data_IF_323565357802
#
_entry.id   IF_323565357802
#
_cell.length_a   1.000
_cell.length_b   1.000
_cell.length_c   1.000
_cell.angle_alpha   90.00
_cell.angle_beta   90.00
_cell.angle_gamma   90.00
#
_symmetry.space_group_name_H-M   'P 1'
#
loop_
_entity.id
_entity.type
_entity.pdbx_description
1 polymer ?
#
# COMPACT_ATOMS: atom_id res chain seq x y z
N UNK A 1 -31.02 -4.87 7.95
CA UNK A 1 -30.54 -5.81 7.59
C UNK A 1 -29.07 -6.19 8.89
N UNK A 2 -29.75 -7.49 9.47
CA UNK A 2 -28.95 -8.16 10.63
C UNK A 2 -27.73 -8.22 10.91
N UNK A 3 -27.01 -8.24 11.71
CA UNK A 3 -25.71 -8.25 12.42
C UNK A 3 -25.42 -9.89 12.30
N UNK A 4 -24.59 -10.96 10.98
CA UNK A 4 -24.61 -11.72 10.82
C UNK A 4 -23.05 -12.44 10.93
N UNK A 5 -23.15 -13.96 11.77
CA UNK A 5 -21.61 -14.36 11.93
C UNK A 5 -20.77 -14.63 10.24
N UNK A 6 -19.68 -13.92 10.22
CA UNK A 6 -18.97 -14.53 9.08
C UNK A 6 -18.62 -15.53 9.18
N UNK A 7 -18.52 -16.54 9.98
CA UNK A 7 -18.03 -17.94 10.58
C UNK A 7 -19.33 -19.14 9.62
N UNK A 8 -20.44 -18.99 10.61
CA UNK A 8 -21.76 -20.06 9.95
C UNK A 8 -22.43 -19.35 9.61
N UNK A 9 -22.66 -17.73 9.53
CA UNK A 9 -23.91 -16.95 9.00
C UNK A 9 -25.18 -17.44 9.76
N UNK A 10 -25.08 -17.36 10.24
CA UNK A 10 -26.19 -17.37 11.72
C UNK A 10 -26.37 -15.77 12.33
N UNK A 11 -27.45 -15.54 12.71
CA UNK A 11 -28.14 -14.15 12.69
C UNK A 11 -27.59 -13.84 14.15
N UNK A 12 -26.61 -12.80 14.91
CA UNK A 12 -26.16 -12.73 15.86
C UNK A 12 -26.54 -11.37 16.31
N UNK A 13 -27.45 -10.53 15.93
CA UNK A 13 -28.22 -9.27 15.61
C UNK A 13 -28.46 -9.20 17.44
N UNK A 14 -29.08 -10.07 17.97
CA UNK A 14 -29.67 -10.13 19.28
C UNK A 14 -28.58 -10.53 20.53
N UNK A 15 -27.53 -10.67 20.15
CA UNK A 15 -26.34 -11.48 21.26
C UNK A 15 -25.89 -10.09 22.00
N UNK A 16 -25.45 -10.15 22.71
CA UNK A 16 -24.57 -9.03 23.43
C UNK A 16 -23.10 -9.28 23.25
N UNK A 17 -22.16 -8.27 23.25
CA UNK A 17 -20.98 -8.26 22.86
C UNK A 17 -20.27 -9.19 23.66
N UNK A 18 -20.52 -9.67 24.76
CA UNK A 18 -19.88 -11.11 25.48
C UNK A 18 -20.55 -12.21 24.58
N UNK A 19 -21.72 -12.37 24.50
CA UNK A 19 -22.56 -13.51 23.71
C UNK A 19 -21.92 -13.40 22.44
N UNK A 20 -21.62 -12.57 21.62
CA UNK A 20 -21.07 -12.45 20.30
C UNK A 20 -19.53 -13.06 20.55
N UNK A 21 -18.64 -12.25 21.52
CA UNK A 21 -17.22 -12.84 21.49
C UNK A 21 -17.26 -14.59 21.93
N UNK A 22 -18.03 -14.65 22.85
CA UNK A 22 -18.34 -16.09 22.98
C UNK A 22 -18.40 -17.25 21.96
N UNK A 23 -19.53 -16.66 20.95
CA UNK A 23 -19.93 -17.19 19.93
C UNK A 23 -18.88 -17.71 18.86
N UNK A 24 -18.15 -16.04 18.75
CA UNK A 24 -17.13 -16.49 17.58
C UNK A 24 -15.62 -17.62 18.78
N UNK A 25 -15.42 -17.87 19.75
CA UNK A 25 -14.29 -18.63 20.19
C UNK A 25 -15.06 -19.57 20.62
N UNK A 26 -16.24 -20.40 20.03
CA UNK A 26 -16.70 -21.79 19.85
C UNK A 26 -16.02 -21.84 18.14
N UNK A 27 -16.16 -21.26 17.66
CA UNK A 27 -15.63 -21.33 15.83
C UNK A 27 -14.14 -21.83 16.31
N UNK A 28 -13.50 -21.21 17.17
CA UNK A 28 -12.24 -20.73 17.33
C UNK A 28 -11.76 -22.31 17.60
N UNK A 29 -12.30 -22.98 18.72
CA UNK A 29 -12.12 -24.35 19.52
C UNK A 29 -12.46 -25.61 18.72
N UNK A 30 -13.41 -24.94 17.69
CA UNK A 30 -13.94 -26.15 16.52
C UNK A 30 -15.10 -26.59 17.25
N UNK A 31 -15.81 -26.21 18.43
CA UNK A 31 -16.86 -26.65 19.33
C UNK A 31 -17.99 -26.32 18.39
N UNK A 32 -18.61 -27.28 17.33
CA UNK A 32 -20.07 -26.96 16.69
C UNK A 32 -20.74 -27.23 18.54
N UNK A 33 -21.57 -26.07 18.77
CA UNK A 33 -22.52 -26.39 19.52
C UNK A 33 -23.92 -27.31 19.18
N UNK A 34 -24.35 -27.91 20.22
CA UNK A 34 -25.55 -28.64 19.43
C UNK A 34 -27.06 -28.30 19.23
N UNK A 35 -27.20 -29.15 17.87
CA UNK A 35 -28.92 -28.89 17.69
C UNK A 35 -29.68 -29.25 18.76
N UNK A 36 -30.72 -28.79 19.06
CA UNK A 36 -31.94 -29.05 20.01
C UNK A 36 -32.51 -30.41 19.30
N UNK A 37 -32.71 -31.56 19.89
CA UNK A 37 -33.96 -32.21 20.46
C UNK A 37 -34.68 -33.24 19.30
N UNK A 38 -34.40 -34.46 19.33
CA UNK A 38 -35.74 -35.72 19.90
C UNK A 38 -34.89 -36.91 19.51
N UNK A 39 -35.74 -37.95 20.34
CA UNK A 39 -35.70 -39.37 20.94
C UNK A 39 -35.04 -40.12 20.64
N UNK A 40 -34.28 -41.03 21.68
CA UNK A 40 -34.54 -42.19 21.89
C UNK A 40 -34.58 -43.20 21.29
N UNK A 41 -33.52 -44.06 21.12
CA UNK A 41 -33.59 -45.55 21.17
C UNK A 41 -32.30 -46.19 21.81
N UNK A 42 -32.15 -47.25 23.07
CA UNK A 42 -30.63 -48.00 22.85
C UNK A 42 -30.11 -48.40 22.10
N UNK A 43 -28.95 -49.05 22.04
CA UNK A 43 -28.32 -50.75 21.77
C UNK A 43 -26.72 -50.44 21.90
N UNK A 44 -26.13 -51.41 22.77
CA UNK A 44 -25.12 -50.83 23.09
C UNK A 44 -24.21 -52.03 21.89
N UNK A 45 -22.98 -51.50 21.68
CA UNK A 45 -22.05 -52.67 22.09
C UNK A 45 -20.08 -52.32 21.30
N UNK A 46 -19.27 -52.61 21.92
CA UNK A 46 -17.71 -52.68 22.38
C UNK A 46 -17.05 -52.26 21.29
N UNK A 47 -15.93 -52.02 22.33
CA UNK A 47 -14.59 -52.45 21.65
C UNK A 47 -13.74 -51.58 20.22
N UNK A 48 -12.76 -50.67 20.43
CA UNK A 48 -11.33 -51.38 20.31
C UNK A 48 -10.77 -49.87 20.37
N UNK A 49 -9.78 -49.98 22.11
CA UNK A 49 -9.16 -49.37 22.11
C UNK A 49 -7.69 -49.19 21.20
N UNK A 50 -7.56 -48.61 20.01
CA UNK A 50 -6.03 -48.13 19.15
C UNK A 50 -5.88 -46.79 19.92
N UNK A 51 -4.94 -46.06 20.59
CA UNK A 51 -4.12 -45.11 21.30
C UNK A 51 -3.92 -44.38 19.86
N UNK A 52 -3.99 -43.47 19.44
CA UNK A 52 -3.24 -42.42 18.69
C UNK A 52 -2.90 -41.25 19.65
N UNK A 53 -1.71 -41.43 19.49
CA UNK A 53 -1.06 -40.23 20.07
C UNK A 53 -2.02 -39.09 19.32
N UNK A 54 -2.64 -37.88 19.63
CA UNK A 54 -2.54 -36.61 19.34
C UNK A 54 -1.43 -35.94 19.53
N UNK A 55 -0.47 -36.11 18.35
CA UNK A 55 0.56 -35.02 18.19
C UNK A 55 -0.65 -33.79 18.01
N UNK A 56 -0.51 -33.00 18.89
CA UNK A 56 -1.42 -31.61 18.78
C UNK A 56 -0.49 -30.55 18.48
N UNK A 57 -0.12 -30.40 16.81
CA UNK A 57 0.70 -29.29 16.58
C UNK A 57 -0.11 -28.26 16.43
N UNK A 58 -0.44 -27.50 17.91
CA UNK A 58 -0.12 -25.87 17.71
C UNK A 58 1.00 -25.25 17.43
N UNK A 59 0.85 -25.00 16.10
CA UNK A 59 2.02 -24.08 15.40
C UNK A 59 1.80 -22.95 16.02
N UNK A 60 1.47 -22.24 17.38
CA UNK A 60 1.38 -20.78 17.71
C UNK A 60 2.26 -20.19 16.55
N UNK A 61 1.71 -19.34 15.66
CA UNK A 61 2.17 -18.60 14.91
C UNK A 61 3.03 -17.49 15.60
N UNK A 62 4.48 -17.81 15.89
CA UNK A 62 5.64 -16.33 16.44
C UNK A 62 4.48 -15.31 16.25
N UNK A 63 4.22 -14.67 16.90
CA UNK A 63 3.85 -12.98 17.31
C UNK A 63 4.82 -11.92 16.32
N UNK A 64 5.73 -12.19 15.31
CA UNK A 64 7.00 -11.92 14.77
C UNK A 64 6.95 -12.02 13.23
N UNK A 65 6.28 -11.10 12.51
CA UNK A 65 6.66 -11.24 10.98
C UNK A 65 8.44 -11.36 10.83
N UNK A 66 8.55 -11.95 10.33
CA UNK A 66 9.71 -12.16 9.25
C UNK A 66 9.72 -10.78 8.44
N UNK A 67 10.45 -9.79 8.36
CA UNK A 67 10.33 -8.92 7.41
C UNK A 67 11.53 -8.96 6.16
N UNK A 68 10.68 -8.71 5.17
CA UNK A 68 10.99 -8.65 3.51
C UNK A 68 10.56 -7.74 2.72
N UNK A 69 11.83 -7.35 2.00
CA UNK A 69 11.71 -6.24 0.58
C UNK A 69 12.15 -6.70 -0.29
N UNK A 70 11.88 -6.50 -1.54
CA UNK A 70 12.46 -6.78 -3.01
C UNK A 70 13.43 -6.62 -3.14
N UNK A 71 14.76 -6.81 -2.92
CA UNK A 71 16.31 -6.20 -3.26
C UNK A 71 16.37 -7.67 -2.30
N UNK A 72 15.46 -8.25 -1.32
CA UNK A 72 16.59 -9.15 -0.73
C UNK A 72 16.21 -10.80 -1.67
N UNK A 73 17.46 -11.61 -1.57
CA UNK A 73 17.69 -12.84 -2.38
C UNK A 73 16.52 -13.90 -2.07
N UNK A 74 16.51 -13.75 -1.02
CA UNK A 74 15.19 -14.81 -0.12
C UNK A 74 13.95 -14.92 -0.68
N UNK A 75 13.13 -15.73 -1.36
CA UNK A 75 11.98 -15.50 -1.61
C UNK A 75 11.03 -14.40 -0.75
N UNK A 76 9.91 -14.49 -1.38
CA UNK A 76 8.74 -13.73 0.29
C UNK A 76 8.22 -14.68 0.31
N UNK A 77 8.11 -13.94 1.65
CA UNK A 77 6.98 -14.80 2.55
C UNK A 77 5.49 -14.56 2.36
N UNK A 78 4.83 -15.72 3.02
CA UNK A 78 3.48 -16.03 2.28
C UNK A 78 2.30 -14.90 2.09
N UNK A 79 2.49 -14.34 3.31
CA UNK A 79 1.75 -12.97 3.49
C UNK A 79 2.72 -11.66 2.57
N UNK A 80 3.18 -11.72 1.76
CA UNK A 80 4.13 -10.34 0.95
C UNK A 80 3.86 -11.27 -0.27
N UNK A 81 3.13 -9.87 -0.96
CA UNK A 81 2.59 -10.21 -2.46
C UNK A 81 3.23 -9.10 -3.45
N UNK A 82 4.99 -9.98 -3.73
CA UNK A 82 5.31 -8.14 -4.84
C UNK A 82 5.08 -8.58 -6.52
N UNK A 83 5.03 -7.99 -7.00
CA UNK A 83 4.58 -7.77 -8.48
C UNK A 83 3.01 -7.59 -8.74
N UNK A 84 2.17 -6.84 -7.82
CA UNK A 84 0.86 -6.70 -7.95
C UNK A 84 0.68 -5.33 -8.91
N UNK A 85 1.90 -4.03 -8.42
CA UNK A 85 1.67 -3.15 -9.42
C UNK A 85 1.73 -3.18 -11.11
N UNK A 86 2.95 -4.04 -11.16
CA UNK A 86 2.51 -4.77 -12.89
C UNK A 86 1.47 -5.57 -13.44
N UNK A 87 1.18 -5.98 -12.51
CA UNK A 87 -0.95 -6.62 -12.25
C UNK A 87 -1.63 -6.05 -12.30
N UNK A 88 -1.32 -5.00 -11.72
CA UNK A 88 -2.29 -3.66 -11.88
C UNK A 88 -2.55 -2.67 -12.93
N UNK A 89 -0.96 -2.09 -13.00
CA UNK A 89 -0.95 -2.15 -14.43
C UNK A 89 -1.27 -2.41 -15.97
N UNK A 90 -1.05 -3.97 -16.07
CA UNK A 90 -1.56 -4.66 -17.08
C UNK A 90 -3.22 -4.71 -17.42
N UNK A 91 -4.00 -4.98 -16.16
CA UNK A 91 -5.42 -4.63 -15.77
C UNK A 91 -5.74 -2.95 -16.27
N UNK A 92 -4.89 -2.21 -16.44
CA UNK A 92 -5.51 -0.88 -16.19
C UNK A 92 -5.15 -0.22 -17.97
N UNK A 93 -4.24 -1.25 -18.29
CA UNK A 93 -3.70 -1.04 -19.66
C UNK A 93 -5.17 -1.75 -20.87
N UNK A 94 -5.28 -2.79 -20.15
CA UNK A 94 -6.58 -3.44 -21.00
C UNK A 94 -7.77 -2.84 -21.00
N UNK A 95 -8.43 -2.35 -19.64
CA UNK A 95 -9.28 -1.22 -19.28
C UNK A 95 -9.39 0.25 -20.16
N UNK A 96 -8.13 0.55 -20.66
CA UNK A 96 -8.28 1.58 -21.45
C UNK A 96 -8.32 1.55 -22.85
N UNK A 97 -7.66 0.32 -23.05
CA UNK A 97 -7.82 -0.58 -25.01
C UNK A 97 -9.73 -0.70 -25.00
N UNK A 98 -10.17 -1.05 -23.71
CA UNK A 98 -11.60 -0.99 -23.81
C UNK A 98 -12.63 0.35 -23.82
N UNK A 99 -11.70 1.71 -23.46
CA UNK A 99 -12.26 2.61 -23.42
C UNK A 99 -12.87 3.34 -22.15
N UNK A 100 -12.84 2.25 -20.76
CA UNK A 100 -13.45 2.84 -19.23
C UNK A 100 -12.19 3.76 -18.78
N UNK A 101 -11.05 3.45 -19.17
CA UNK A 101 -9.59 4.52 -18.52
C UNK A 101 -9.11 4.83 -19.62
N UNK A 102 -9.21 6.05 -18.85
CA UNK A 102 -8.97 7.33 -19.90
C UNK A 102 -6.79 7.61 -19.25
N UNK A 103 -6.81 7.36 -18.25
CA UNK A 103 -5.46 7.87 -17.81
C UNK A 103 -5.27 6.67 -16.17
N UNK A 104 -4.33 6.51 -16.45
CA UNK A 104 -3.99 5.81 -14.39
C UNK A 104 -2.32 5.97 -14.54
N UNK A 105 -2.31 6.35 -12.79
CA UNK A 105 -0.59 7.01 -12.65
C UNK A 105 -0.73 6.09 -11.00
N UNK A 106 0.46 4.86 -10.93
CA UNK A 106 0.41 4.47 -10.11
C UNK A 106 1.63 4.93 -9.25
N UNK A 107 1.92 4.21 -8.15
CA UNK A 107 3.04 4.53 -7.13
C UNK A 107 4.16 3.77 -7.61
N UNK A 108 5.57 3.65 -6.86
CA UNK A 108 6.72 2.86 -7.35
C UNK A 108 6.38 1.45 -7.58
N UNK A 109 6.21 1.15 -9.02
CA UNK A 109 6.59 -0.21 -9.63
C UNK A 109 6.87 -1.68 -9.03
N UNK A 110 7.69 -1.56 -7.99
CA UNK A 110 7.79 -2.67 -7.11
C UNK A 110 7.22 -2.57 -5.23
N UNK A 111 6.48 -1.32 -4.96
CA UNK A 111 5.45 -1.78 -3.91
C UNK A 111 4.98 -3.07 -3.85
N UNK A 112 4.88 -3.63 -2.50
CA UNK A 112 4.68 -4.86 -1.85
C UNK A 112 3.42 -4.52 -1.06
N UNK A 113 2.83 -5.51 -1.67
CA UNK A 113 1.35 -5.60 -0.35
C UNK A 113 1.62 -6.82 0.66
N UNK A 114 1.55 -6.21 1.72
CA UNK A 114 1.24 -6.82 2.99
C UNK A 114 0.19 -7.59 3.43
N UNK A 115 -0.26 -8.98 3.45
CA UNK A 115 -1.50 -8.62 4.05
C UNK A 115 -1.29 -9.28 5.59
N UNK A 116 -2.93 -8.71 6.30
CA UNK A 116 -2.47 -9.58 7.83
C UNK A 116 -2.60 -10.89 7.78
N UNK A 117 -2.35 -11.25 8.73
CA UNK A 117 -1.94 -13.02 9.51
C UNK A 117 -3.35 -13.04 10.24
N UNK A 118 -3.43 -14.03 11.45
CA UNK A 118 -4.54 -14.35 12.10
C UNK A 118 -4.47 -13.17 13.07
N UNK A 119 -3.09 -13.34 13.99
CA UNK A 119 -3.12 -13.21 15.20
C UNK A 119 -3.78 -11.07 15.31
N UNK A 120 -3.20 -10.81 13.98
CA UNK A 120 -3.17 -9.01 13.86
C UNK A 120 -4.47 -8.31 12.97
N UNK A 121 -5.27 -10.18 12.68
CA UNK A 121 -6.46 -9.25 12.09
C UNK A 121 -7.39 -8.37 12.00
N UNK A 122 -7.87 -8.08 13.37
CA UNK A 122 -8.57 -6.94 14.38
C UNK A 122 -7.84 -5.44 14.38
N UNK A 123 -6.61 -5.92 14.17
CA UNK A 123 -5.61 -4.61 15.01
C UNK A 123 -4.69 -3.99 14.27
N UNK A 124 -4.00 -4.70 13.06
CA UNK A 124 -2.95 -4.61 12.65
C UNK A 124 -2.46 -3.81 11.71
N UNK A 125 -4.14 -3.04 10.79
CA UNK A 125 -4.01 -2.37 9.62
C UNK A 125 -3.08 -1.29 9.41
N UNK A 126 -3.08 -0.64 10.54
CA UNK A 126 -1.59 0.48 10.84
C UNK A 126 -0.51 -0.10 10.63
N UNK A 127 0.26 -0.96 10.81
CA UNK A 127 1.07 -1.86 11.58
C UNK A 127 1.09 -2.28 10.10
N UNK A 128 0.67 -3.05 8.84
CA UNK A 128 0.74 -3.88 7.46
C UNK A 128 0.94 -2.48 6.68
N UNK A 129 0.51 -1.64 6.83
CA UNK A 129 0.62 -0.26 5.78
C UNK A 129 2.22 0.07 6.37
N UNK A 130 2.42 0.55 7.45
CA UNK A 130 3.77 0.76 8.00
C UNK A 130 5.08 -0.31 7.13
N UNK A 131 5.07 -1.58 7.48
CA UNK A 131 5.65 -2.40 6.84
C UNK A 131 5.50 -2.20 4.73
N UNK A 132 4.32 -2.27 4.40
CA UNK A 132 4.60 -1.95 2.89
C UNK A 132 4.99 -0.62 2.72
N UNK A 133 5.15 0.63 3.83
CA UNK A 133 6.19 1.77 3.31
C UNK A 133 7.37 1.41 3.38
N UNK A 134 7.79 0.35 4.45
CA UNK A 134 9.43 0.44 4.52
C UNK A 134 9.55 -0.39 3.66
N UNK A 135 8.77 -1.82 3.06
CA UNK A 135 9.49 -1.85 1.62
C UNK A 135 9.67 -1.71 0.58
N UNK A 136 8.64 -0.42 0.59
CA UNK A 136 8.99 0.51 -0.43
C UNK A 136 10.00 1.33 -0.44
N UNK A 137 10.39 2.09 0.94
CA UNK A 137 11.32 2.49 1.09
C UNK A 137 12.89 2.24 1.26
N UNK A 138 12.95 0.91 1.58
CA UNK A 138 14.16 -0.04 1.52
C UNK A 138 14.45 -0.05 -0.18
N UNK A 139 13.58 -0.37 -1.07
CA UNK A 139 14.12 -0.69 -2.27
C UNK A 139 14.15 0.13 -3.36
N UNK A 140 13.19 1.42 -3.09
CA UNK A 140 13.52 2.81 -4.16
C UNK A 140 14.90 2.68 -4.22
N UNK A 141 15.12 3.49 -5.54
CA UNK A 141 16.73 3.51 -6.05
C UNK A 141 17.24 5.15 -5.32
N UNK A 142 15.74 6.66 -5.23
CA UNK A 142 16.10 7.73 -4.95
C UNK A 142 16.85 8.02 -4.01
N UNK A 143 16.63 7.36 -2.21
CA UNK A 143 17.10 7.49 -1.38
C UNK A 143 17.60 6.49 -0.78
N UNK A 144 18.64 5.96 -1.17
CA UNK A 144 19.43 4.62 -0.76
C UNK A 144 19.94 4.63 0.73
N UNK A 145 19.83 6.31 1.35
CA UNK A 145 20.26 6.34 3.14
C UNK A 145 19.01 5.96 3.68
N UNK A 146 17.56 6.03 3.35
CA UNK A 146 16.70 5.08 4.09
C UNK A 146 16.85 3.84 4.61
N UNK A 147 17.68 3.15 3.90
CA UNK A 147 17.37 1.70 3.86
C UNK A 147 18.39 1.40 5.31
N UNK A 148 19.49 1.84 5.62
CA UNK A 148 20.64 1.55 6.72
C UNK A 148 19.79 2.06 8.16
N UNK A 149 18.63 3.57 7.79
CA UNK A 149 18.48 3.74 9.01
C UNK A 149 17.01 3.34 9.05
N UNK A 150 16.35 2.37 8.39
CA UNK A 150 15.27 1.20 8.77
C UNK A 150 15.64 0.11 9.10
N UNK A 151 16.61 0.05 8.97
CA UNK A 151 16.87 -1.85 9.30
C UNK A 151 17.92 -1.74 10.56
N UNK A 152 18.19 -0.28 10.92
CA UNK A 152 19.19 -0.78 12.15
C UNK A 152 19.23 0.16 13.11
N UNK A 153 18.77 -0.05 14.72
CA UNK A 153 19.36 -1.27 14.83
C UNK A 153 18.17 -2.26 14.75
N UNK A 154 17.33 -2.13 14.69
CA UNK A 154 16.18 -3.25 14.88
C UNK A 154 15.18 -3.08 13.45
N UNK A 155 14.88 -3.76 12.70
CA UNK A 155 14.50 -3.98 11.17
C UNK A 155 12.75 -4.06 11.72
N UNK A 156 12.24 -3.21 10.20
CA UNK A 156 10.42 -3.52 10.62
C UNK A 156 10.15 -4.59 10.87
N UNK A 157 8.68 -4.12 11.86
CA UNK A 157 8.09 -5.80 12.30
C UNK A 157 7.08 -4.92 12.85
N UNK A 158 6.02 -5.63 12.75
CA UNK A 158 4.89 -5.28 13.68
C UNK A 158 4.71 -5.18 15.16
N UNK A 159 5.59 -6.00 16.17
CA UNK A 159 6.25 -5.89 17.06
C UNK A 159 7.13 -4.91 17.64
N UNK A 160 8.09 -4.71 16.29
CA UNK A 160 9.47 -3.85 16.47
C UNK A 160 8.81 -2.38 16.14
N UNK A 161 8.01 -1.85 15.31
CA UNK A 161 7.27 -0.86 15.15
C UNK A 161 6.62 -0.67 16.83
N UNK A 162 6.10 -1.11 17.64
CA UNK A 162 5.80 -0.58 18.61
C UNK A 162 6.56 -0.06 19.58
N UNK A 163 7.98 -0.80 19.48
CA UNK A 163 9.32 -0.41 20.02
C UNK A 163 9.73 0.51 19.40
N UNK A 164 10.09 1.36 17.92
CA UNK A 164 9.40 2.19 17.48
C UNK A 164 9.06 3.67 17.78
N UNK A 165 7.60 3.24 18.08
CA UNK A 165 6.55 4.02 18.85
C UNK A 165 7.40 5.03 19.83
N UNK A 166 7.45 3.98 21.24
CA UNK A 166 7.71 3.94 22.47
C UNK A 166 8.92 4.61 22.50
N UNK A 167 10.75 4.55 21.79
CA UNK A 167 11.62 4.94 21.49
C UNK A 167 11.36 6.45 20.97
N UNK A 168 10.48 6.27 20.24
CA UNK A 168 10.39 8.12 19.66
C UNK A 168 9.58 9.56 20.89
N UNK A 169 8.67 8.00 21.57
CA UNK A 169 8.10 8.91 22.78
C UNK A 169 8.92 9.32 23.81
N UNK A 170 9.87 8.49 24.04
CA UNK A 170 10.82 8.60 24.68
C UNK A 170 11.76 9.72 24.46
N UNK A 171 12.06 9.84 23.34
CA UNK A 171 12.95 11.18 22.57
C UNK A 171 12.21 12.30 22.40
N UNK A 172 10.84 12.50 22.50
CA UNK A 172 10.29 13.29 23.23
C UNK A 172 9.55 13.61 21.74
N UNK A 173 9.41 12.74 20.92
CA UNK A 173 8.14 13.06 19.77
C UNK A 173 6.69 12.13 20.01
N UNK A 174 5.81 13.33 19.61
CA UNK A 174 4.66 12.80 19.76
C UNK A 174 4.05 12.71 21.17
N UNK A 175 4.05 13.71 21.71
CA UNK A 175 4.01 13.75 23.32
C UNK A 175 2.27 13.21 23.29
N UNK A 176 1.19 13.53 22.46
CA UNK A 176 0.19 13.44 22.51
C UNK A 176 -0.21 12.59 22.49
N UNK A 177 0.09 11.56 21.12
CA UNK A 177 0.32 9.77 20.79
C UNK A 177 0.81 9.10 22.13
N UNK A 178 1.54 9.51 22.64
CA UNK A 178 2.09 8.96 24.28
C UNK A 178 1.22 8.82 25.28
N UNK A 179 0.29 10.50 25.33
CA UNK A 179 -0.94 10.33 26.90
C UNK A 179 -1.89 9.57 26.14
N UNK A 180 -2.19 9.49 25.12
CA UNK A 180 -3.66 8.86 24.11
C UNK A 180 -3.64 6.99 24.33
N UNK A 181 -2.21 6.72 24.31
CA UNK A 181 -1.98 5.02 23.98
C UNK A 181 -1.18 4.62 25.03
N UNK A 182 -0.58 5.73 26.02
CA UNK A 182 0.55 4.82 26.73
C UNK A 182 1.50 3.93 26.51
N UNK A 183 1.24 3.01 26.15
CA UNK A 183 1.97 1.37 26.21
C UNK A 183 1.41 1.25 25.05
N UNK A 184 2.45 0.70 23.72
CA UNK A 184 1.67 -0.10 22.85
C UNK A 184 2.98 -1.39 22.92
N UNK A 185 3.66 -1.46 23.09
CA UNK A 185 4.61 -3.25 23.06
C UNK A 185 4.35 -4.27 23.72
N UNK A 186 3.90 -5.24 23.06
CA UNK A 186 3.00 -6.09 23.41
C UNK A 186 1.67 -6.11 23.88
N UNK A 187 1.06 -5.24 23.32
CA UNK A 187 -0.77 -4.69 23.00
C UNK A 187 -0.96 -4.73 22.03
N UNK A 188 -2.40 -5.07 21.35
CA UNK A 188 -2.99 -5.06 20.17
C UNK A 188 -3.93 -3.41 19.87
N UNK A 189 -3.17 -2.54 20.45
CA UNK A 189 -3.48 -1.05 20.09
C UNK A 189 -3.70 -1.03 19.06
N UNK A 190 -4.47 -0.24 18.31
CA UNK A 190 -4.47 1.00 16.85
C UNK A 190 -3.55 1.63 17.17
N UNK A 191 -2.99 2.23 16.21
CA UNK A 191 -2.25 2.92 15.62
C UNK A 191 -2.66 3.76 14.70
N UNK A 192 -2.49 4.78 14.13
CA UNK A 192 -2.90 6.20 13.38
C UNK A 192 -1.69 6.87 12.28
N UNK A 193 -1.64 7.23 11.68
CA UNK A 193 -0.86 7.92 10.38
C UNK A 193 0.28 8.75 11.55
N UNK A 194 -0.33 9.61 12.45
CA UNK A 194 0.67 10.26 13.39
C UNK A 194 1.70 9.51 14.33
N UNK A 195 1.15 8.30 14.70
CA UNK A 195 2.15 7.39 15.45
C UNK A 195 2.90 6.50 14.42
N UNK A 196 2.97 6.46 13.13
CA UNK A 196 3.85 5.88 12.06
C UNK A 196 4.47 7.29 11.68
N UNK A 197 4.01 8.51 11.85
CA UNK A 197 4.97 9.69 11.46
C UNK A 197 6.18 9.92 12.64
N UNK A 198 5.72 9.48 13.71
CA UNK A 198 6.54 9.53 14.81
C UNK A 198 7.83 8.67 14.78
N UNK A 199 7.60 7.36 14.07
CA UNK A 199 8.47 6.72 14.31
C UNK A 199 9.80 6.66 13.04
N UNK A 200 9.23 7.56 12.03
CA UNK A 200 10.36 7.42 10.74
C UNK A 200 10.51 8.79 11.25
N UNK A 201 10.22 9.44 11.63
CA UNK A 201 10.85 11.27 12.00
C UNK A 201 11.91 10.82 12.88
N UNK A 202 11.90 10.07 13.63
CA UNK A 202 12.88 9.31 15.05
C UNK A 202 13.97 9.09 14.48
N UNK A 203 13.65 8.66 13.30
CA UNK A 203 14.87 7.66 12.72
C UNK A 203 15.48 8.20 11.76
N UNK A 204 14.91 9.26 11.49
CA UNK A 204 15.61 10.43 10.41
C UNK A 204 15.09 10.65 9.15
N UNK A 205 13.94 9.53 8.95
CA UNK A 205 13.30 9.39 7.53
C UNK A 205 11.98 10.82 7.56
N UNK A 206 12.23 11.64 6.62
CA UNK A 206 11.12 12.76 5.96
C UNK A 206 9.94 12.22 6.16
N UNK A 207 9.30 12.32 6.53
CA UNK A 207 7.46 12.13 6.50
C UNK A 207 6.68 13.37 6.92
N UNK A 208 5.20 13.37 6.47
CA UNK A 208 4.22 14.17 6.39
C UNK A 208 2.98 13.75 6.58
N UNK A 209 2.20 15.00 7.52
CA UNK A 209 0.87 14.57 7.81
C UNK A 209 0.28 15.73 6.79
N UNK A 210 -0.95 15.27 6.35
CA UNK A 210 -1.83 16.19 5.60
C UNK A 210 -3.48 15.55 6.29
N UNK A 211 -3.87 16.46 7.07
CA UNK A 211 -5.33 16.39 7.43
C UNK A 211 -6.30 16.97 6.77
N UNK A 212 -7.68 16.09 6.06
CA UNK A 212 -8.75 16.59 5.35
C UNK A 212 -9.90 16.30 6.28
N UNK A 213 -10.78 17.88 6.11
CA UNK A 213 -12.00 17.78 6.90
C UNK A 213 -13.12 18.17 5.80
N UNK A 214 -14.18 17.40 5.62
CA UNK A 214 -15.03 17.33 4.54
C UNK A 214 -16.66 18.35 5.80
N UNK A 215 -15.99 19.66 5.46
CA UNK A 215 -17.13 20.36 5.89
C UNK A 215 -18.40 20.85 5.18
N UNK A 216 -17.97 20.74 3.35
CA UNK A 216 -18.92 20.75 2.70
C UNK A 216 -19.55 19.25 2.17
N UNK A 217 -20.91 18.70 2.36
CA UNK A 217 -21.14 17.41 1.78
C UNK A 217 -21.22 17.84 0.48
N UNK A 218 -21.54 18.89 -0.32
CA UNK A 218 -22.02 19.03 -1.81
C UNK A 218 -19.98 18.69 -2.02
N UNK A 219 -18.82 19.16 -1.72
CA UNK A 219 -18.34 18.89 -2.01
C UNK A 219 -17.38 17.59 -1.57
N UNK A 220 -17.96 17.11 -0.94
CA UNK A 220 -17.69 15.43 -0.54
C UNK A 220 -16.16 15.21 -0.04
N UNK A 221 -15.51 14.16 -0.90
CA UNK A 221 -14.21 13.73 -1.12
C UNK A 221 -13.35 14.23 -2.29
N UNK A 222 -13.79 15.47 -3.05
CA UNK A 222 -12.95 16.32 -3.91
C UNK A 222 -11.64 16.72 -3.32
N UNK A 223 -11.91 17.28 -2.58
CA UNK A 223 -10.07 18.06 -1.57
C UNK A 223 -9.39 16.42 -1.70
N UNK A 224 -9.59 15.79 -1.02
CA UNK A 224 -8.83 14.62 -0.61
C UNK A 224 -8.51 13.85 -2.05
N UNK A 225 -9.50 13.41 -2.65
CA UNK A 225 -9.09 13.16 -4.14
C UNK A 225 -7.86 13.48 -5.20
N UNK A 226 -8.70 15.02 -5.33
CA UNK A 226 -7.72 15.95 -6.01
C UNK A 226 -6.39 16.18 -5.42
N UNK A 227 -6.15 16.32 -4.00
CA UNK A 227 -4.90 16.57 -3.27
C UNK A 227 -4.13 15.10 -3.72
N UNK A 228 -4.60 13.89 -3.99
CA UNK A 228 -4.16 12.58 -3.82
C UNK A 228 -3.37 12.75 -5.52
N UNK A 229 -4.72 12.89 -6.48
CA UNK A 229 -4.16 13.16 -7.91
C UNK A 229 -3.30 13.88 -8.24
N UNK A 230 -2.83 15.21 -7.69
CA UNK A 230 -1.69 16.34 -7.40
C UNK A 230 -0.88 15.66 -7.01
N UNK A 231 -0.56 14.84 -5.79
CA UNK A 231 0.71 14.06 -5.25
C UNK A 231 1.24 12.98 -6.74
N UNK A 232 0.23 11.89 -6.84
CA UNK A 232 0.86 11.49 -8.17
C UNK A 232 1.36 12.06 -9.43
N UNK A 233 0.86 12.82 -9.63
CA UNK A 233 1.06 13.77 -10.82
C UNK A 233 2.25 14.83 -10.62
N UNK A 234 2.68 15.03 -9.92
CA UNK A 234 3.73 16.05 -9.51
C UNK A 234 5.32 14.66 -9.71
N UNK A 235 4.92 13.98 -9.59
CA UNK A 235 6.24 12.77 -9.84
C UNK A 235 6.31 11.69 -11.26
N UNK A 236 4.91 11.80 -11.88
CA UNK A 236 4.71 11.24 -12.95
C UNK A 236 5.12 11.80 -14.31
N UNK A 237 5.20 13.74 -14.07
CA UNK A 237 5.71 14.66 -15.23
C UNK A 237 7.33 14.03 -15.70
N UNK A 238 7.53 13.23 -16.58
CA UNK A 238 8.62 13.49 -17.95
C UNK A 238 9.21 14.62 -17.48
N UNK A 239 10.46 14.59 -17.42
CA UNK A 239 11.07 15.98 -17.46
C UNK A 239 10.84 16.97 -18.82
N UNK A 240 11.27 18.65 -18.18
CA UNK A 240 10.44 19.42 -19.09
C UNK A 240 11.00 20.02 -20.44
N UNK A 241 12.48 19.27 -20.31
CA UNK A 241 13.08 19.19 -21.55
C UNK A 241 12.80 18.13 -23.13
N UNK A 242 11.68 17.49 -22.45
CA UNK A 242 11.31 16.82 -23.94
C UNK A 242 10.56 17.78 -24.74
N UNK A 243 10.92 17.31 -26.39
CA UNK A 243 10.15 18.02 -27.30
C UNK A 243 8.38 17.51 -27.31
N UNK A 244 7.79 18.38 -27.76
CA UNK A 244 6.11 17.83 -27.49
C UNK A 244 5.83 16.27 -28.53
N UNK A 245 6.81 16.07 -29.70
CA UNK A 245 6.65 15.38 -30.29
C UNK A 245 6.76 13.47 -29.67
N UNK A 246 8.54 14.31 -28.89
CA UNK A 246 8.67 12.83 -27.72
C UNK A 246 7.67 13.07 -26.93
N UNK A 247 7.18 14.11 -26.10
CA UNK A 247 6.19 13.55 -24.92
C UNK A 247 5.03 12.87 -25.59
N UNK A 248 4.54 13.13 -26.57
CA UNK A 248 3.02 12.29 -27.36
C UNK A 248 3.06 11.01 -27.92
N UNK A 249 4.43 10.89 -28.23
CA UNK A 249 4.74 9.15 -28.63
C UNK A 249 4.99 8.40 -27.90
N UNK A 250 5.60 8.88 -26.94
CA UNK A 250 5.92 8.38 -25.23
C UNK A 250 4.98 8.18 -24.29
N UNK A 251 3.84 8.56 -24.40
CA UNK A 251 2.71 8.61 -23.23
C UNK A 251 1.97 7.76 -23.30
N UNK A 252 2.15 6.88 -22.64
CA UNK A 252 1.25 5.55 -21.94
C UNK A 252 0.26 6.37 -20.88
N UNK A 253 -1.15 5.70 -21.25
CA UNK A 253 -2.13 6.21 -20.69
C UNK A 253 -1.97 5.77 -19.44
N UNK A 254 -1.20 4.84 -18.96
CA UNK A 254 -1.29 3.89 -17.47
C UNK A 254 0.86 4.50 -16.94
N UNK A 255 0.71 4.75 -16.24
CA UNK A 255 2.34 5.56 -15.77
C UNK A 255 2.42 4.21 -14.32
N UNK A 256 4.00 4.01 -13.95
CA UNK A 256 4.19 4.36 -12.28
C UNK A 256 5.17 5.57 -12.60
N UNK A 257 5.18 6.20 -11.57
CA UNK A 257 5.50 7.32 -10.97
C UNK A 257 6.78 6.87 -10.08
N UNK A 258 7.60 7.93 -9.35
CA UNK A 258 8.77 7.87 -8.76
C UNK A 258 7.98 8.18 -7.20
N UNK A 259 7.36 7.98 -7.30
CA UNK A 259 6.49 8.49 -5.62
C UNK A 259 5.99 7.36 -4.95
N UNK A 260 6.13 7.57 -3.67
CA UNK A 260 5.83 6.34 -2.69
C UNK A 260 4.64 6.20 -2.34
N UNK A 261 3.77 5.28 -2.37
CA UNK A 261 2.32 4.96 -1.95
C UNK A 261 2.25 5.66 -0.57
N UNK A 262 1.36 6.08 -0.05
CA UNK A 262 0.36 7.13 0.99
C UNK A 262 -0.36 6.14 1.77
N UNK A 263 0.00 6.19 3.03
CA UNK A 263 -1.21 5.96 3.75
C UNK A 263 -2.20 6.73 4.08
N UNK A 264 -3.44 6.38 3.97
CA UNK A 264 -4.54 7.11 4.42
C UNK A 264 -5.45 6.13 5.84
N UNK A 265 -5.58 7.33 6.34
CA UNK A 265 -6.23 6.92 7.60
C UNK A 265 -7.79 7.63 7.86
N UNK A 266 -9.00 6.59 7.89
CA UNK A 266 -10.20 6.84 8.39
C UNK A 266 -10.33 6.71 9.98
N UNK A 267 -11.61 6.57 10.45
CA UNK A 267 -11.84 6.43 11.72
C UNK A 267 -12.10 5.32 11.95
N UNK A 268 -11.59 4.26 11.13
CA UNK A 268 -11.78 2.90 11.51
C UNK A 268 -10.82 1.74 10.79
N UNK A 269 -9.92 2.54 10.27
CA UNK A 269 -9.24 1.40 9.07
C UNK A 269 -8.05 2.06 8.21
N UNK A 270 -6.94 2.11 8.41
CA UNK A 270 -5.86 2.61 7.50
C UNK A 270 -5.84 1.48 6.14
N UNK A 271 -5.94 2.51 4.62
CA UNK A 271 -5.35 1.45 3.32
C UNK A 271 -4.22 2.42 2.83
N UNK A 272 -3.62 1.98 2.45
CA UNK A 272 -2.46 2.30 1.47
C UNK A 272 -3.37 2.99 -0.05
N UNK A 273 -2.63 3.80 -0.58
CA UNK A 273 -3.15 4.85 -1.95
C UNK A 273 -1.89 4.45 -2.55
N UNK A 274 -1.83 3.58 -3.75
CA UNK A 274 -1.33 3.09 -4.52
C UNK A 274 -1.09 3.63 -6.10
N UNK A 275 -2.32 4.76 -5.75
CA UNK A 275 -2.05 5.03 -7.20
C UNK A 275 -3.92 5.62 -7.65
N UNK A 276 -4.53 5.82 -8.85
CA UNK A 276 -5.55 6.92 -9.27
C UNK A 276 -5.61 6.22 -10.58
N UNK A 277 -6.80 6.48 -10.67
CA UNK A 277 -7.21 6.11 -12.02
C UNK A 277 -8.54 7.15 -12.34
N UNK A 278 -8.70 7.76 -13.76
CA UNK A 278 -9.17 8.45 -14.13
C UNK A 278 -10.22 7.63 -15.45
N UNK A 279 -11.50 7.56 -15.45
CA UNK A 279 -12.48 6.84 -15.95
C UNK A 279 -12.82 8.07 -17.31
N UNK A 280 -13.53 7.37 -18.49
CA UNK A 280 -14.40 7.73 -19.37
C UNK A 280 -15.26 9.00 -19.26
N UNK A 281 -15.70 8.73 -18.30
CA UNK A 281 -17.04 9.30 -17.17
C UNK A 281 -16.30 10.75 -16.64
N UNK A 282 -14.69 11.18 -16.30
CA UNK A 282 -14.10 12.23 -15.96
C UNK A 282 -14.19 11.93 -14.25
N UNK A 283 -14.53 10.77 -14.36
CA UNK A 283 -14.59 10.02 -12.44
C UNK A 283 -13.30 9.67 -12.25
N UNK A 284 -13.00 9.83 -10.98
CA UNK A 284 -11.39 9.30 -10.26
C UNK A 284 -11.49 8.62 -9.05
N UNK A 285 -11.22 6.94 -9.82
CA UNK A 285 -11.45 6.26 -8.71
C UNK A 285 -9.79 6.34 -8.10
N UNK A 286 -9.72 6.16 -6.69
CA UNK A 286 -8.71 5.46 -5.78
C UNK A 286 -8.11 4.39 -5.92
N UNK A 287 -6.85 3.59 -6.41
CA UNK A 287 -6.40 2.77 -6.28
C UNK A 287 -5.59 1.93 -4.96
N UNK A 288 -5.98 1.09 -4.42
CA UNK A 288 -5.44 1.03 -3.27
C UNK A 288 -4.97 -0.58 -2.73
N UNK A 289 -4.25 -0.64 -1.26
CA UNK A 289 -3.33 -1.90 -0.66
C UNK A 289 -4.86 -1.64 -0.02
N UNK A 290 -5.50 -2.39 0.47
CA UNK A 290 -6.07 -2.70 2.01
C UNK A 290 -5.73 -4.44 2.68
N UNK A 291 -5.01 -3.61 3.71
CA UNK A 291 -4.42 -5.43 4.30
C UNK A 291 -5.32 -6.25 4.66
N UNK A 292 -7.11 -5.67 5.43
CA UNK A 292 -8.11 -6.49 5.44
C UNK A 292 -8.14 -7.59 3.90
N UNK A 293 -8.10 -7.03 3.11
CA UNK A 293 -8.71 -7.54 1.68
C UNK A 293 -7.76 -9.03 1.27
N UNK A 294 -8.11 -9.87 1.23
CA UNK A 294 -6.84 -10.67 0.71
C UNK A 294 -7.36 -10.65 -0.57
N UNK A 295 -5.78 -11.10 -1.76
CA UNK A 295 -5.71 -11.48 -2.48
C UNK A 295 -6.34 -13.07 -2.99
N UNK A 296 -6.93 -13.01 -4.23
CA UNK A 296 -7.34 -14.41 -4.18
C UNK A 296 -5.65 -15.55 -5.04
N UNK A 297 -5.90 -16.56 -4.35
CA UNK A 297 -4.73 -17.57 -4.72
C UNK A 297 -4.62 -16.98 -6.60
N UNK A 298 -5.30 -17.06 -7.87
CA UNK A 298 -5.02 -16.72 -9.04
C UNK A 298 -4.11 -15.58 -8.79
N UNK A 299 -4.61 -14.39 -8.16
CA UNK A 299 -4.07 -12.99 -8.10
C UNK A 299 -2.80 -13.09 -7.85
N UNK A 300 -2.55 -14.00 -6.59
CA UNK A 300 -1.08 -13.77 -5.59
C UNK A 300 -0.31 -14.49 -6.44
N UNK A 301 -0.45 -15.90 -7.54
CA UNK A 301 0.19 -16.50 -8.42
C UNK A 301 0.42 -15.33 -9.59
N UNK A 302 -0.06 -15.12 -10.18
CA UNK A 302 0.28 -14.03 -11.21
C UNK A 302 1.00 -13.08 -11.12
N UNK A 303 1.43 -12.29 -9.89
CA UNK A 303 1.74 -11.15 -8.83
C UNK A 303 3.55 -12.25 -8.67
N UNK A 304 3.38 -13.02 -8.06
CA UNK A 304 4.48 -13.87 -8.00
C UNK A 304 5.18 -13.82 -9.33
N UNK A 305 5.03 -14.67 -10.63
CA UNK A 305 5.21 -14.87 -11.77
C UNK A 305 5.80 -13.52 -12.81
N UNK A 306 4.78 -12.55 -12.06
CA UNK A 306 4.99 -10.89 -12.82
C UNK A 306 6.49 -10.70 -11.86
N UNK A 307 6.35 -10.61 -10.81
CA UNK A 307 8.26 -10.64 -10.22
C UNK A 307 9.10 -10.91 -10.21
N UNK A 308 9.12 -12.52 -10.37
CA UNK A 308 9.87 -13.24 -11.04
C UNK A 308 10.95 -12.69 -12.17
N UNK A 309 10.04 -12.38 -13.27
CA UNK A 309 9.95 -12.02 -14.77
C UNK A 309 11.10 -11.21 -14.69
N UNK A 310 10.57 -10.01 -13.91
CA UNK A 310 10.88 -8.28 -13.78
C UNK A 310 12.54 -8.52 -13.17
N UNK A 311 12.82 -9.10 -12.44
CA UNK A 311 14.05 -9.76 -11.74
C UNK A 311 14.82 -10.27 -12.74
N UNK A 312 14.59 -11.08 -13.41
CA UNK A 312 15.59 -11.75 -14.50
C UNK A 312 15.84 -10.91 -15.48
N UNK A 313 15.36 -9.88 -15.86
CA UNK A 313 15.33 -8.95 -16.51
C UNK A 313 16.48 -7.93 -16.64
N UNK A 314 16.86 -7.94 -15.32
CA UNK A 314 17.24 -6.62 -14.33
C UNK A 314 18.72 -7.15 -14.41
N UNK A 315 19.77 -8.18 -14.79
CA UNK A 315 20.53 -8.47 -14.43
C UNK A 315 21.68 -7.76 -16.24
N UNK A 316 22.52 -6.94 -15.33
CA UNK A 316 23.05 -6.51 -16.45
C UNK A 316 23.97 -7.98 -16.82
N UNK A 317 24.70 -8.47 -18.16
CA UNK A 317 25.39 -9.36 -18.54
C UNK A 317 26.64 -8.42 -18.29
N UNK A 318 28.17 -9.32 -17.98
CA UNK A 318 29.54 -8.68 -17.73
C UNK A 318 30.21 -8.67 -19.27
N UNK A 319 30.44 -6.98 -19.66
CA UNK A 319 30.61 -6.92 -21.06
C UNK A 319 32.10 -8.18 -21.07
N UNK A 320 31.62 -9.10 -22.15
CA UNK A 320 33.26 -9.46 -22.58
C UNK A 320 33.76 -8.31 -23.07
N UNK A 321 35.43 -8.36 -22.57
CA UNK A 321 35.96 -7.57 -23.28
C UNK A 321 36.41 -8.35 -24.48
N UNK A 322 36.61 -7.50 -25.36
CA UNK A 322 37.45 -7.64 -26.89
C UNK A 322 39.09 -7.62 -26.34
N UNK A 323 39.45 -8.52 -26.47
CA UNK A 323 41.36 -8.63 -26.33
C UNK A 323 41.61 -7.49 -27.93
N UNK A 324 42.14 -6.74 -27.31
CA UNK A 324 43.31 -6.36 -28.02
C UNK A 324 44.84 -6.16 -28.19
N UNK A 325 45.44 -7.27 -28.69
CA UNK A 325 47.31 -7.05 -28.87
C UNK A 325 47.96 -5.77 -28.95
N UNK A 326 48.26 -4.78 -28.39
CA UNK A 326 49.36 -4.37 -29.37
C UNK A 326 50.57 -3.98 -28.26
N UNK A 327 51.69 -3.85 -28.42
CA UNK A 327 53.17 -3.93 -27.95
C UNK A 327 53.86 -2.45 -27.80
N UNK A 328 54.41 -2.38 -26.49
CA UNK A 328 55.51 -1.69 -26.07
C UNK A 328 56.16 -0.42 -26.83
N UNK A 329 56.08 0.69 -25.61
CA UNK A 329 57.49 1.56 -25.45
C UNK A 329 57.56 2.32 -24.17
N UNK A 330 59.14 2.54 -23.48
CA UNK A 330 59.83 2.72 -22.36
C UNK A 330 59.46 4.11 -23.07
N UNK A 331 59.40 5.06 -21.45
CA UNK A 331 60.39 5.80 -20.74
C UNK A 331 59.80 6.78 -19.60
N UNK A 332 60.73 6.65 -18.36
CA UNK A 332 61.05 7.84 -17.54
C UNK A 332 60.14 8.66 -16.93
N UNK A 333 60.06 8.02 -15.43
CA UNK A 333 59.42 9.08 -14.25
C UNK A 333 60.33 9.99 -14.49
N UNK A 334 60.23 11.63 -13.69
CA UNK A 334 60.69 11.82 -12.18
C UNK A 334 59.66 12.38 -11.14
N UNK A 335 59.88 12.18 -9.83
CA UNK A 335 59.23 12.49 -8.75
C UNK A 335 59.05 14.21 -8.50
N UNK A 336 58.06 14.78 -8.43
CA UNK A 336 58.08 15.76 -7.38
C UNK A 336 56.89 16.27 -6.74
N UNK A 337 57.27 16.68 -5.03
CA UNK A 337 55.58 16.64 -4.26
C UNK A 337 55.32 17.76 -4.49
N UNK A 338 54.15 18.30 -4.12
CA UNK A 338 54.08 19.51 -3.27
C UNK A 338 51.93 19.73 -2.71
N UNK A 339 51.65 19.68 -1.54
CA UNK A 339 50.65 20.48 -1.58
C UNK A 339 49.99 21.30 -2.28
N UNK A 340 48.75 21.53 -2.10
CA UNK A 340 47.59 22.25 -2.22
C UNK A 340 46.34 22.09 -2.04
N UNK A 341 46.37 23.43 -0.93
CA UNK A 341 45.65 24.00 -0.17
C UNK A 341 44.26 24.51 -0.63
N UNK A 342 43.29 24.08 -1.21
CA UNK A 342 42.14 24.82 -1.60
C UNK A 342 41.72 26.22 -0.85
N UNK A 343 41.73 27.38 -1.36
CA UNK A 343 41.06 28.66 -1.33
C UNK A 343 39.85 28.96 -1.81
N UNK A 344 39.08 28.99 -0.63
CA UNK A 344 38.29 29.94 -0.77
C UNK A 344 37.79 30.96 -1.86
N UNK A 345 37.06 31.25 -2.42
CA UNK A 345 36.52 32.54 -3.32
C UNK A 345 35.46 32.96 -2.95
N UNK A 346 34.26 33.70 -2.27
CA UNK A 346 33.43 34.26 -1.99
C UNK A 346 33.00 35.15 -3.23
N UNK A 347 31.88 35.05 -3.80
CA UNK A 347 31.33 36.29 -4.28
C UNK A 347 29.55 36.28 -4.37
N UNK A 348 29.51 37.72 -4.04
CA UNK A 348 28.54 37.96 -2.83
C UNK A 348 27.61 38.63 -4.02
N UNK A 349 25.82 38.42 -3.92
CA UNK A 349 24.82 39.88 -4.20
C UNK A 349 24.07 39.45 -5.60
N UNK A 350 22.62 39.39 -5.33
CA UNK A 350 21.87 39.92 -6.19
C UNK A 350 22.03 39.68 -7.80
N UNK A 351 20.70 39.36 -8.10
CA UNK A 351 20.13 40.26 -8.96
C UNK A 351 18.43 39.39 -8.58
N UNK A 352 17.23 40.43 -8.39
CA UNK A 352 15.69 40.48 -8.04
C UNK A 352 15.20 39.77 -9.54
N UNK A 353 14.66 39.45 -9.37
CA UNK A 353 13.55 38.55 -10.72
C UNK A 353 11.91 38.50 -9.97
N UNK A 354 11.34 39.09 -9.83
CA UNK A 354 9.93 39.15 -9.83
C UNK A 354 8.92 38.16 -10.08
N UNK A 355 8.05 38.44 -8.99
CA UNK A 355 6.51 37.78 -9.22
C UNK A 355 6.17 38.04 -10.66
N UNK A 356 5.94 36.69 -11.50
CA UNK A 356 4.64 36.40 -12.28
C UNK A 356 3.85 35.59 -12.20
N UNK A 357 2.92 36.05 -11.35
CA UNK A 357 0.93 35.24 -11.18
C UNK A 357 0.97 35.08 -12.76
N UNK A 358 1.25 33.54 -13.27
CA UNK A 358 0.38 32.49 -14.29
C UNK A 358 -0.88 32.53 -13.92
N UNK A 359 -2.12 33.21 -14.21
CA UNK A 359 -3.35 32.69 -14.39
C UNK A 359 -3.56 31.59 -15.27
N UNK A 360 -3.34 30.39 -14.80
CA UNK A 360 -3.74 29.45 -15.82
C UNK A 360 -5.38 28.90 -15.33
N UNK A 361 -6.18 28.92 -16.20
CA UNK A 361 -7.63 28.78 -15.99
C UNK A 361 -7.84 26.80 -15.84
N UNK A 362 -7.80 27.32 -14.63
CA UNK A 362 -7.91 25.82 -14.01
C UNK A 362 -9.54 25.27 -14.58
N UNK A 363 -9.65 24.55 -15.33
CA UNK A 363 -10.93 23.49 -15.74
C UNK A 363 -11.36 22.92 -14.53
N UNK A 364 -12.32 23.46 -14.10
CA UNK A 364 -13.16 23.29 -12.74
C UNK A 364 -13.70 21.54 -12.95
N UNK A 365 -13.24 20.71 -12.54
CA UNK A 365 -13.66 19.05 -13.29
C UNK A 365 -15.04 19.20 -11.89
N UNK A 366 -16.07 19.60 -12.88
CA UNK A 366 -17.79 19.31 -11.84
C UNK A 366 -17.85 17.77 -11.88
N UNK A 367 -18.32 17.84 -10.97
CA UNK A 367 -19.00 16.29 -10.38
C UNK A 367 -20.59 16.20 -11.30
N UNK A 368 -20.88 15.20 -12.39
CA UNK A 368 -22.33 15.02 -12.41
C UNK A 368 -22.72 13.97 -11.42
N UNK A 369 -23.44 14.34 -10.52
CA UNK A 369 -24.36 13.83 -9.48
C UNK A 369 -25.80 12.85 -10.63
N UNK A 370 -25.54 12.22 -11.28
CA UNK A 370 -26.58 11.60 -11.72
C UNK A 370 -27.41 10.61 -11.07
N UNK A 371 -28.34 10.87 -10.46
CA UNK A 371 -29.56 9.90 -9.63
C UNK A 371 -30.76 10.16 -11.29
N UNK A 372 -30.26 8.99 -11.92
CA UNK A 372 -31.09 8.20 -12.74
C UNK A 372 -31.97 6.96 -12.59
N UNK A 373 -33.31 7.10 -12.11
CA UNK A 373 -34.16 5.79 -11.57
C UNK A 373 -35.11 5.32 -12.58
N UNK A 374 -34.30 4.36 -13.06
CA UNK A 374 -35.05 3.44 -14.27
C UNK A 374 -35.75 2.07 -13.25
N UNK A 375 -37.41 2.39 -12.99
CA UNK A 375 -38.19 1.44 -13.01
C UNK A 375 -38.44 0.45 -14.61
N UNK A 376 -38.19 -0.47 -14.77
CA UNK A 376 -38.07 -1.01 -15.95
C UNK A 376 -38.80 -2.64 -14.70
N UNK A 377 -40.03 -2.91 -14.66
CA UNK A 377 -41.18 -4.03 -14.09
C UNK A 377 -40.76 -4.84 -15.27
N UNK A 378 -40.43 -6.53 -14.72
CA UNK A 378 -39.92 -7.20 -15.10
C UNK A 378 -41.04 -7.80 -15.11
N UNK A 379 -42.43 -8.78 -15.82
CA UNK A 379 -43.48 -9.30 -16.14
C UNK A 379 -42.56 -10.47 -17.07
N UNK A 380 -42.70 -12.01 -16.36
CA UNK A 380 -43.04 -13.10 -16.69
C UNK A 380 -42.16 -14.26 -18.02
N UNK A 381 -41.79 -14.86 -17.31
CA UNK A 381 -41.22 -16.25 -18.04
C UNK A 381 -41.24 -16.43 -19.74
N UNK A 382 -40.24 -17.64 -19.96
CA UNK A 382 -39.87 -18.30 -20.95
C UNK A 382 -38.66 -18.24 -22.20
N UNK A 383 -37.64 -19.66 -21.61
CA UNK A 383 -37.32 -20.61 -22.43
C UNK A 383 -36.26 -20.10 -23.15
N UNK A 384 -35.23 -21.26 -22.93
CA UNK A 384 -33.96 -21.70 -23.20
C UNK A 384 -33.39 -21.27 -24.43
N UNK A 385 -32.19 -20.45 -24.97
CA UNK A 385 -31.42 -20.53 -25.71
C UNK A 385 -29.66 -20.42 -25.27
N UNK A 386 -29.31 -21.45 -25.49
CA UNK A 386 -27.86 -21.49 -25.53
C UNK A 386 -27.14 -20.37 -27.06
N UNK A 387 -26.10 -19.45 -26.54
CA UNK A 387 -25.31 -19.18 -27.39
C UNK A 387 -24.06 -18.43 -26.62
N UNK A 388 -22.95 -19.37 -26.31
CA UNK A 388 -21.88 -18.92 -25.56
C UNK A 388 -21.05 -18.32 -27.15
N UNK A 389 -20.58 -17.00 -26.89
CA UNK A 389 -19.85 -16.35 -27.50
C UNK A 389 -18.35 -16.18 -26.91
N UNK A 390 -17.52 -16.91 -26.85
CA UNK A 390 -16.40 -17.49 -26.36
C UNK A 390 -15.06 -16.33 -26.72
N UNK A 391 -15.01 -15.18 -26.23
CA UNK A 391 -13.52 -14.66 -26.48
C UNK A 391 -12.29 -15.76 -26.55
N UNK A 392 -11.61 -16.14 -27.57
CA UNK A 392 -10.48 -16.93 -27.68
C UNK A 392 -9.34 -16.26 -27.12
N UNK A 393 -8.64 -16.43 -26.33
CA UNK A 393 -6.98 -16.37 -25.76
C UNK A 393 -7.20 -15.64 -24.40
N UNK A 394 -7.60 -16.22 -23.43
CA UNK A 394 -7.01 -16.38 -22.23
C UNK A 394 -6.55 -17.82 -21.78
N UNK A 395 -5.56 -17.71 -21.00
CA UNK A 395 -5.16 -18.83 -20.83
C UNK A 395 -5.93 -19.15 -19.54
N UNK A 396 -6.46 -20.53 -19.33
CA UNK A 396 -7.73 -20.95 -18.46
C UNK A 396 -7.63 -20.70 -16.83
N UNK A 397 -6.13 -19.74 -16.87
CA UNK A 397 -6.30 -19.97 -15.07
C UNK A 397 -5.82 -18.18 -14.83
N UNK A 398 -5.45 -17.16 -15.57
CA UNK A 398 -5.28 -15.63 -15.79
C UNK A 398 -6.60 -15.22 -14.97
N UNK A 399 -6.92 -14.61 -14.18
CA UNK A 399 -7.76 -13.63 -13.82
C UNK A 399 -8.10 -12.65 -14.43
N UNK A 400 -9.36 -12.23 -14.88
CA UNK A 400 -9.61 -11.10 -15.63
C UNK A 400 -9.19 -9.84 -15.72
N UNK A 401 -9.61 -9.32 -16.49
CA UNK A 401 -8.91 -7.70 -15.81
C UNK A 401 -9.64 -6.86 -14.97
N UNK A 402 -11.20 -7.15 -15.64
CA UNK A 402 -11.89 -6.71 -14.35
C UNK A 402 -11.63 -7.09 -13.06
N UNK A 403 -11.29 -8.64 -12.54
CA UNK A 403 -11.64 -9.35 -10.71
C UNK A 403 -10.36 -8.53 -10.91
N UNK A 404 -9.12 -8.21 -11.14
CA UNK A 404 -8.24 -7.53 -10.57
C UNK A 404 -8.46 -6.06 -10.26
N UNK A 405 -8.88 -5.44 -11.25
CA UNK A 405 -9.06 -4.19 -11.28
C UNK A 405 -10.38 -3.42 -9.65
N UNK A 406 -11.34 -4.58 -10.06
CA UNK A 406 -12.38 -5.12 -8.51
C UNK A 406 -11.56 -4.88 -7.23
N UNK A 407 -10.31 -5.59 -7.42
CA UNK A 407 -9.85 -5.87 -6.14
C UNK A 407 -9.32 -4.54 -5.66
N UNK A 408 -8.25 -3.94 -6.51
CA UNK A 408 -7.82 -2.34 -6.20
C UNK A 408 -8.53 -1.01 -5.78
N UNK A 409 -9.62 -1.16 -6.63
CA UNK A 409 -10.63 0.18 -7.06
C UNK A 409 -11.23 0.23 -5.21
N UNK A 410 -10.92 1.45 -4.74
CA UNK A 410 -11.52 1.66 -3.38
C UNK A 410 -12.67 2.21 -4.09
N UNK A 411 -13.89 1.43 -3.38
CA UNK A 411 -15.63 1.85 -3.24
C UNK A 411 -15.71 2.86 -2.64
N UNK A 412 -16.69 4.08 -3.67
CA UNK A 412 -17.00 5.00 -2.95
C UNK A 412 -18.14 4.95 -1.78
N UNK A 413 -18.57 4.11 -1.94
CA UNK A 413 -20.06 3.75 -0.70
C UNK A 413 -19.24 4.02 0.89
N UNK A 414 -18.09 3.89 0.90
CA UNK A 414 -16.97 4.19 2.21
C UNK A 414 -16.90 5.24 2.77
N UNK A 415 -17.08 6.23 1.70
CA UNK A 415 -16.45 7.45 1.38
C UNK A 415 -17.62 9.01 1.85
N UNK A 416 -18.16 8.51 1.54
CA UNK A 416 -19.66 9.37 1.50
C UNK A 416 -20.27 9.83 2.83
N UNK A 417 -19.75 9.01 4.35
CA UNK A 417 -20.43 8.95 5.67
C UNK A 417 -19.12 9.10 6.26
N UNK A 418 -18.03 9.63 6.27
CA UNK A 418 -16.81 9.95 6.71
C UNK A 418 -16.40 11.70 6.72
N UNK A 419 -15.80 12.10 7.77
CA UNK A 419 -15.34 13.51 7.48
C UNK A 419 -14.22 14.11 7.86
N UNK A 420 -13.17 12.95 8.25
CA UNK A 420 -12.32 13.10 8.47
C UNK A 420 -11.38 12.00 7.95
N UNK A 421 -10.47 12.84 7.47
CA UNK A 421 -8.79 11.85 6.99
C UNK A 421 -8.03 12.42 7.30
N UNK A 422 -6.88 11.44 7.41
CA UNK A 422 -5.70 12.03 7.00
C UNK A 422 -4.54 10.95 6.59
N UNK A 423 -3.80 11.94 6.17
CA UNK A 423 -2.82 11.19 4.90
C UNK A 423 -1.68 11.14 5.47
N UNK A 424 -1.06 10.23 5.60
CA UNK A 424 0.86 10.13 5.49
C UNK A 424 1.06 9.90 4.19
N UNK A 425 2.48 10.66 3.89
CA UNK A 425 3.73 10.77 2.88
C UNK A 425 5.15 10.99 2.93
N UNK A 426 5.84 10.32 1.96
CA UNK A 426 7.23 10.38 2.08
C UNK A 426 7.11 11.57 1.13
N UNK A 427 8.02 13.06 1.34
CA UNK A 427 8.66 13.82 0.25
C UNK A 427 9.91 13.14 -1.01
N UNK A 428 10.01 12.10 -0.22
CA UNK A 428 11.89 11.31 -0.80
C UNK A 428 12.52 12.58 -0.78
N UNK A 429 12.93 13.17 0.69
CA UNK A 429 14.25 14.03 0.56
C UNK A 429 15.60 13.35 1.17
N UNK A 430 16.03 14.17 1.86
CA UNK A 430 17.56 13.87 2.14
C UNK A 430 17.33 13.21 3.84
N UNK A 431 17.97 12.03 4.35
CA UNK A 431 17.56 11.80 5.86
C UNK A 431 17.61 13.13 6.38
N UNK A 432 16.62 13.04 7.54
CA UNK A 432 16.73 14.47 8.37
C UNK A 432 18.26 14.77 9.06
N UNK A 433 18.90 15.72 9.28
CA UNK A 433 19.76 15.97 10.61
C UNK A 433 19.35 15.81 11.89
N UNK A 434 20.22 15.87 12.85
CA UNK A 434 19.95 15.60 13.92
C UNK A 434 19.26 17.14 14.73
N UNK A 435 19.41 18.43 13.73
CA UNK A 435 18.60 19.69 14.18
C UNK A 435 17.33 19.40 13.75
N UNK A 436 16.93 18.82 12.61
CA UNK A 436 15.74 18.91 11.85
C UNK A 436 14.62 18.11 12.39
N UNK A 437 14.99 16.94 13.20
CA UNK A 437 14.70 15.77 13.47
C UNK A 437 13.89 16.21 15.12
N UNK A 438 14.68 17.19 16.03
CA UNK A 438 14.56 18.34 16.95
C UNK A 438 13.33 19.10 16.99
N UNK A 439 13.36 19.70 15.77
CA UNK A 439 12.24 20.80 15.05
C UNK A 439 11.01 20.14 15.24
N UNK A 440 11.09 18.53 14.19
CA UNK A 440 9.83 17.89 14.30
C UNK A 440 9.79 17.13 15.33
N UNK A 441 9.79 17.09 16.54
CA UNK A 441 9.32 16.45 18.08
C UNK A 441 7.69 16.47 17.72
N UNK A 442 7.24 17.76 17.77
CA UNK A 442 5.72 18.40 17.90
C UNK A 442 5.43 17.80 16.22
N UNK A 443 4.15 17.04 16.05
CA UNK A 443 3.60 16.69 15.02
C UNK A 443 2.55 17.85 14.30
N UNK A 444 3.23 18.14 12.89
CA UNK A 444 2.34 19.03 12.98
C UNK A 444 1.76 18.45 11.35
N UNK A 445 0.66 19.00 10.82
CA UNK A 445 -0.80 18.17 9.75
C UNK A 445 -0.67 19.27 8.62
N UNK A 446 -0.54 19.53 7.96
CA UNK A 446 -1.33 20.24 6.56
C UNK A 446 -2.62 19.97 6.62
N UNK A 447 -3.39 21.16 6.47
CA UNK A 447 -5.26 21.32 7.00
C UNK A 447 -5.88 22.06 5.75
N UNK A 448 -6.38 20.39 4.56
CA UNK A 448 -7.03 20.82 3.67
C UNK A 448 -8.54 20.92 4.45
N UNK A 449 -9.32 22.06 3.82
CA UNK A 449 -10.78 22.17 3.79
C UNK A 449 -11.39 22.17 2.47
#
# INVERSE_FOLDING_TARGET
MGLQCQLCWENIEKLTVSERQRHYDNHLEGRSSPQSGSNASRRSDSWFSKGKSKMIFVNREKEQDVFWHPAMQTPPPTNFIPGLIPVLKKALLKSHAKGTTTRAVLCYERAVYISRQMWDASWGCGYRNFLMSCAALMDQPYQPLYFPLLDQPVSPGIRNLQTWIEEAWKNGFDVEGRAQLQKLVNTNKWIGTSDICAAFLSRGIPAELVDFEVKDLKKGLTPLTNWIVRYFDKYSQRNPGSTINAALLGASPVQCARCMPLIVQDNKHSRMVIGYELTRTGAVSLLVFDPSRLPSKRLRTLALSEFSSTSSKASPSPFQGERRENEGASSSAPIDTTNQRMKMVHVDKNENISDTAWNGEVEEIQFIEKRERDDVEFIGAGRKGNASKVDKDIPLDEPSYSDVLKHFRWENRSLQKRHKYQILYFPLEEPLTKSEMRKRKILTSERIS
#
